data_IF_263440684000
#
_entry.id   IF_263440684000
#
_cell.length_a   1.000
_cell.length_b   1.000
_cell.length_c   1.000
_cell.angle_alpha   90.00
_cell.angle_beta   90.00
_cell.angle_gamma   90.00
#
_symmetry.space_group_name_H-M   'P 1'
#
loop_
_entity.id
_entity.type
_entity.pdbx_description
1 polymer ?
#
# COMPACT_ATOMS: atom_id res chain seq x y z
N UNK A 1 -4.85 -13.79 7.77
CA UNK A 1 -3.71 -13.77 9.49
C UNK A 1 -4.22 -12.95 10.16
N UNK A 2 -3.41 -13.08 11.30
CA UNK A 2 -4.01 -12.36 12.66
C UNK A 2 -2.88 -11.59 13.18
N UNK A 3 -3.60 -10.33 13.76
CA UNK A 3 -2.62 -9.46 14.55
C UNK A 3 -2.27 -9.66 15.67
N UNK A 4 -0.64 -10.06 16.33
CA UNK A 4 -1.08 -9.80 18.02
C UNK A 4 -0.14 -8.95 18.38
N UNK A 5 -0.31 -7.84 18.78
CA UNK A 5 -0.21 -6.58 19.52
C UNK A 5 0.33 -6.70 20.58
N UNK A 6 1.69 -6.39 20.96
CA UNK A 6 2.05 -6.68 22.53
C UNK A 6 1.63 -5.19 23.47
N UNK A 7 1.29 -6.25 24.55
CA UNK A 7 0.13 -5.48 25.87
C UNK A 7 -0.67 -5.19 25.65
N UNK A 8 -1.64 -6.14 24.58
CA UNK A 8 -2.92 -6.40 24.04
C UNK A 8 -3.50 -7.23 24.34
N UNK A 9 -4.77 -7.24 25.21
CA UNK A 9 -5.38 -8.26 25.44
C UNK A 9 -6.30 -9.25 24.53
N UNK A 10 -6.66 -8.81 23.37
CA UNK A 10 -6.75 -9.65 22.12
C UNK A 10 -6.44 -9.85 21.19
N UNK A 11 -6.39 -10.86 20.06
CA UNK A 11 -5.30 -11.23 19.00
C UNK A 11 -6.94 -10.27 18.32
N UNK A 12 -6.27 -9.82 16.99
CA UNK A 12 -7.35 -9.23 15.68
C UNK A 12 -7.37 -9.86 14.62
N UNK A 13 -8.32 -10.56 13.97
CA UNK A 13 -8.05 -11.48 12.78
C UNK A 13 -8.29 -10.68 12.08
N UNK A 14 -7.61 -10.60 10.92
CA UNK A 14 -8.00 -9.89 9.58
C UNK A 14 -8.48 -11.04 8.38
N UNK A 15 -9.26 -10.64 7.58
CA UNK A 15 -10.09 -11.48 6.28
C UNK A 15 -9.98 -10.42 5.37
N UNK A 16 -10.22 -11.20 4.18
CA UNK A 16 -10.45 -10.78 2.90
C UNK A 16 -12.30 -11.60 2.45
N UNK A 17 -12.88 -10.16 2.95
CA UNK A 17 -14.25 -10.81 2.65
C UNK A 17 -14.63 -10.83 1.24
N UNK A 18 -13.43 -9.45 0.44
CA UNK A 18 -14.05 -9.72 -1.49
C UNK A 18 -13.50 -10.56 -1.61
N UNK A 19 -13.13 -12.04 -1.31
CA UNK A 19 -12.56 -12.75 -1.90
C UNK A 19 -13.55 -14.33 -2.20
N UNK A 20 -14.02 -15.03 -2.97
CA UNK A 20 -14.54 -16.38 -2.64
C UNK A 20 -13.80 -16.88 -2.17
N UNK A 21 -14.28 -17.90 -1.05
CA UNK A 21 -13.85 -18.87 -0.20
C UNK A 21 -14.01 -20.54 -0.79
N UNK A 22 -12.57 -20.93 -0.25
CA UNK A 22 -12.80 -22.44 -0.82
C UNK A 22 -13.05 -23.43 -2.09
N UNK A 23 -12.77 -21.92 -3.51
CA UNK A 23 -12.63 -22.40 -4.86
C UNK A 23 -11.74 -21.51 -5.43
N UNK A 24 -11.42 -22.13 -6.81
CA UNK A 24 -10.80 -21.33 -7.60
C UNK A 24 -11.92 -20.23 -8.28
N UNK A 25 -11.10 -18.93 -8.55
CA UNK A 25 -11.73 -17.66 -8.77
C UNK A 25 -10.86 -17.02 -9.83
N UNK A 26 -11.05 -15.57 -10.39
CA UNK A 26 -10.16 -14.98 -10.92
C UNK A 26 -11.26 -13.29 -10.28
N UNK A 27 -10.20 -12.55 -10.83
CA UNK A 27 -10.35 -11.10 -10.84
C UNK A 27 -12.07 -10.54 -10.65
N UNK A 28 -12.39 -11.08 -11.73
CA UNK A 28 -13.78 -11.07 -12.06
C UNK A 28 -15.16 -11.11 -11.20
N UNK A 29 -14.57 -12.42 -10.27
CA UNK A 29 -15.17 -12.95 -9.14
C UNK A 29 -15.31 -12.42 -8.22
N UNK A 30 -14.41 -11.41 -7.87
CA UNK A 30 -14.00 -10.63 -6.46
C UNK A 30 -14.58 -9.95 -6.64
N UNK A 31 -15.47 -9.46 -4.96
CA UNK A 31 -16.15 -8.35 -4.72
C UNK A 31 -15.49 -7.21 -4.28
N UNK A 32 -16.32 -6.20 -3.81
CA UNK A 32 -15.23 -4.70 -3.44
C UNK A 32 -14.54 -5.01 -2.44
N UNK A 33 -13.20 -4.20 -2.44
CA UNK A 33 -12.20 -3.93 -1.45
C UNK A 33 -12.71 -2.43 -0.76
N UNK A 34 -13.04 -3.05 0.28
CA UNK A 34 -12.63 -1.11 0.90
C UNK A 34 -11.67 -0.41 1.26
N UNK A 35 -11.84 0.85 1.24
CA UNK A 35 -10.91 1.62 0.84
C UNK A 35 -9.66 1.47 2.21
N UNK A 36 -8.54 1.22 2.23
CA UNK A 36 -7.62 1.11 2.90
C UNK A 36 -7.39 -0.41 3.22
N UNK A 37 -8.05 -1.26 3.03
CA UNK A 37 -7.72 -2.63 2.94
C UNK A 37 -7.19 -3.47 1.48
N UNK A 38 -6.09 -3.94 1.78
CA UNK A 38 -4.86 -4.09 1.06
C UNK A 38 -4.03 -5.35 1.21
N UNK A 39 -3.64 -6.69 0.40
CA UNK A 39 -3.18 -7.54 0.42
C UNK A 39 -1.74 -7.39 0.74
N UNK A 40 -1.49 -8.13 2.14
CA UNK A 40 -0.25 -8.06 2.50
C UNK A 40 0.53 -9.28 2.39
N UNK A 41 1.99 -9.10 2.03
CA UNK A 41 2.69 -10.35 1.57
C UNK A 41 2.93 -11.14 2.71
N UNK A 42 2.38 -11.11 3.68
CA UNK A 42 2.48 -12.29 4.76
C UNK A 42 0.83 -13.15 4.32
N UNK A 43 0.11 -12.51 3.76
CA UNK A 43 -1.37 -13.37 3.27
C UNK A 43 -1.36 -14.00 1.57
N UNK A 44 -0.31 -14.04 1.32
CA UNK A 44 -0.06 -14.21 -0.25
C UNK A 44 0.89 -15.26 -0.77
N UNK A 45 0.62 -16.73 -1.33
CA UNK A 45 1.83 -17.04 -2.03
C UNK A 45 1.31 -17.66 -3.34
N UNK A 46 2.36 -17.01 -4.54
CA UNK A 46 2.87 -16.77 -6.06
C UNK A 46 2.82 -18.58 -5.71
N UNK A 47 2.71 -18.98 -7.25
CA UNK A 47 3.52 -19.92 -8.46
C UNK A 47 4.88 -19.54 -8.15
N UNK A 48 5.94 -19.83 -7.94
CA UNK A 48 6.90 -19.31 -8.31
C UNK A 48 7.35 -18.92 -9.92
N UNK A 49 6.95 -19.59 -11.01
CA UNK A 49 7.03 -19.52 -12.36
C UNK A 49 6.12 -18.04 -12.72
N UNK A 50 5.13 -17.81 -12.42
CA UNK A 50 4.16 -16.76 -12.28
C UNK A 50 5.53 -15.51 -11.76
N UNK A 51 5.72 -15.58 -10.59
CA UNK A 51 6.67 -14.33 -10.33
C UNK A 51 8.17 -14.06 -10.88
N UNK A 52 8.62 -15.72 -11.93
CA UNK A 52 9.92 -15.43 -12.66
C UNK A 52 9.31 -14.56 -13.70
N UNK A 53 8.13 -15.41 -14.59
CA UNK A 53 7.79 -15.01 -15.84
C UNK A 53 7.32 -13.18 -16.01
N UNK A 54 6.76 -12.94 -14.70
CA UNK A 54 6.68 -11.25 -14.82
C UNK A 54 8.05 -10.35 -14.32
N UNK A 55 8.68 -11.18 -14.20
CA UNK A 55 10.62 -10.33 -14.18
C UNK A 55 10.17 -9.62 -12.79
N UNK A 56 9.73 -10.61 -11.95
CA UNK A 56 9.93 -9.46 -10.60
C UNK A 56 11.07 -9.66 -9.67
N UNK A 57 11.71 -8.38 -9.54
CA UNK A 57 12.99 -8.21 -8.89
C UNK A 57 12.93 -7.22 -7.46
N UNK A 58 13.24 -7.24 -6.40
CA UNK A 58 13.47 -6.63 -5.62
C UNK A 58 14.52 -6.05 -4.96
N UNK A 59 14.73 -5.01 -4.72
CA UNK A 59 15.70 -4.01 -4.69
C UNK A 59 16.63 -4.59 -3.37
N UNK A 60 17.79 -5.22 -3.74
CA UNK A 60 18.59 -5.18 -2.29
C UNK A 60 18.98 -3.98 -1.68
N UNK A 61 18.69 -4.33 -0.44
CA UNK A 61 19.08 -3.84 1.21
C UNK A 61 17.76 -2.75 1.18
N UNK A 62 16.69 -2.99 0.84
CA UNK A 62 15.69 -1.93 0.27
C UNK A 62 14.38 -2.48 1.39
N UNK A 63 13.50 -1.16 2.47
CA UNK A 63 12.57 -1.97 3.23
C UNK A 63 11.49 -1.31 2.44
N UNK A 64 9.98 -2.20 2.92
CA UNK A 64 9.06 -2.17 1.96
C UNK A 64 9.16 -2.52 0.92
N UNK A 65 9.89 -3.44 0.32
CA UNK A 65 9.87 -4.26 -1.26
C UNK A 65 8.45 -5.21 -0.91
N UNK A 66 7.84 -5.86 0.13
CA UNK A 66 7.03 -6.28 0.22
C UNK A 66 5.81 -5.99 -0.69
N UNK A 67 5.57 -4.32 -0.82
CA UNK A 67 4.58 -3.99 -1.53
C UNK A 67 4.91 -4.01 -2.98
N UNK A 68 6.28 -4.19 -3.54
CA UNK A 68 6.47 -4.61 -4.94
C UNK A 68 6.02 -5.86 -5.19
N UNK A 69 6.26 -6.95 -4.21
CA UNK A 69 6.31 -8.19 -4.03
C UNK A 69 4.76 -8.69 -4.34
N UNK A 70 4.06 -8.09 -3.44
CA UNK A 70 2.47 -8.42 -3.77
C UNK A 70 2.07 -7.79 -5.23
N UNK A 71 2.50 -6.75 -5.26
CA UNK A 71 1.74 -5.56 -6.15
C UNK A 71 2.25 -5.81 -7.53
N UNK A 72 3.64 -6.24 -8.14
CA UNK A 72 3.75 -6.12 -9.81
C UNK A 72 3.04 -7.93 -10.20
N UNK A 73 2.87 -8.50 -9.60
CA UNK A 73 2.44 -9.94 -10.42
C UNK A 73 0.71 -9.70 -10.78
N UNK A 74 0.17 -9.16 -9.53
CA UNK A 74 -1.63 -8.80 -9.30
C UNK A 74 -1.75 -8.88 -11.27
N UNK A 75 -1.22 -8.06 -12.32
CA UNK A 75 -2.04 -8.49 -13.72
C UNK A 75 -1.38 -9.62 -14.46
N UNK A 76 -1.18 -10.27 -14.06
CA UNK A 76 -0.40 -11.71 -14.25
C UNK A 76 -1.25 -13.15 -13.88
N UNK A 77 -1.82 -12.07 -12.86
CA UNK A 77 -2.82 -13.30 -12.09
C UNK A 77 -4.04 -13.57 -12.82
N UNK A 78 -3.89 -15.25 -13.19
CA UNK A 78 -4.71 -15.60 -13.94
C UNK A 78 -6.45 -16.02 -12.68
N UNK A 79 -5.94 -17.37 -12.05
CA UNK A 79 -6.59 -17.93 -10.96
C UNK A 79 -6.29 -18.02 -9.15
N UNK A 80 -7.17 -17.57 -8.72
CA UNK A 80 -6.74 -17.35 -7.22
C UNK A 80 -7.67 -18.41 -5.96
N UNK A 81 -6.50 -18.83 -5.26
CA UNK A 81 -7.68 -19.08 -4.28
C UNK A 81 -7.63 -18.76 -2.75
N UNK A 82 -8.80 -18.63 -2.39
CA UNK A 82 -8.58 -17.59 -1.00
C UNK A 82 -8.59 -19.17 0.38
N UNK A 83 -7.79 -19.05 1.15
CA UNK A 83 -8.26 -19.98 2.61
C UNK A 83 -8.45 -19.12 3.70
N UNK A 84 -9.38 -19.70 4.43
CA UNK A 84 -10.12 -18.74 5.33
C UNK A 84 -9.16 -19.19 6.68
N UNK A 85 -7.53 -19.35 6.65
CA UNK A 85 -7.12 -19.70 8.04
C UNK A 85 -6.10 -18.80 8.27
N UNK A 86 -6.03 -19.15 9.59
CA UNK A 86 -5.19 -18.06 10.40
C UNK A 86 -3.53 -18.68 10.66
N UNK A 87 -3.19 -18.33 9.18
CA UNK A 87 -1.73 -18.83 8.48
C UNK A 87 -0.50 -18.24 9.49
N UNK A 88 -0.76 -16.92 9.28
CA UNK A 88 -0.02 -16.06 9.67
C UNK A 88 -0.29 -15.17 10.45
N UNK A 89 0.66 -15.40 11.69
CA UNK A 89 1.10 -14.70 12.92
C UNK A 89 1.52 -13.28 12.92
N UNK A 90 0.95 -12.25 13.06
CA UNK A 90 1.97 -10.54 12.90
C UNK A 90 1.72 -10.38 14.20
N UNK A 91 3.49 -10.30 14.40
CA UNK A 91 3.49 -9.98 16.01
C UNK A 91 3.77 -8.24 15.93
N UNK A 92 3.08 -7.31 16.64
CA UNK A 92 3.60 -5.82 16.21
C UNK A 92 3.64 -5.45 17.78
N UNK A 93 4.13 -3.79 17.39
CA UNK A 93 4.23 -3.28 18.64
C UNK A 93 5.72 -3.13 19.16
N UNK A 94 6.72 -3.54 18.43
CA UNK A 94 7.76 -3.70 18.82
C UNK A 94 8.46 -1.78 18.71
N UNK A 95 9.53 -1.85 18.93
CA UNK A 95 9.62 -0.05 18.70
C UNK A 95 10.75 -0.59 17.21
N UNK A 96 11.22 -1.31 16.81
CA UNK A 96 12.61 -1.34 16.16
C UNK A 96 11.54 -1.70 14.30
N UNK A 97 10.46 -2.48 14.87
CA UNK A 97 9.97 -2.68 13.62
C UNK A 97 9.75 -1.45 12.40
N UNK A 98 9.89 -2.17 11.05
CA UNK A 98 10.04 -1.51 10.15
C UNK A 98 8.72 -0.38 9.97
N UNK A 99 7.04 -0.32 10.44
CA UNK A 99 6.43 0.20 10.57
C UNK A 99 6.43 1.19 11.67
N UNK A 100 7.06 1.37 12.34
CA UNK A 100 6.95 2.49 13.44
C UNK A 100 7.45 3.55 12.90
N UNK A 101 6.59 4.50 12.95
CA UNK A 101 6.37 6.11 12.67
C UNK A 101 8.15 6.70 11.90
N UNK A 102 8.74 6.14 13.14
CA UNK A 102 10.55 7.04 13.75
C UNK A 102 11.38 6.49 12.63
N UNK A 103 11.10 5.19 12.49
CA UNK A 103 12.09 4.18 11.76
C UNK A 103 11.40 4.18 10.22
N UNK A 104 9.74 4.98 9.97
CA UNK A 104 9.38 5.00 8.35
C UNK A 104 9.95 6.35 7.99
N UNK A 105 10.16 7.33 8.62
CA UNK A 105 10.80 8.70 8.49
C UNK A 105 11.98 8.54 8.38
N UNK A 106 13.45 8.03 8.97
CA UNK A 106 14.27 7.56 8.94
C UNK A 106 14.84 7.04 7.84
N UNK A 107 14.07 5.99 7.26
CA UNK A 107 14.06 5.30 5.81
C UNK A 107 12.94 5.90 4.44
N UNK A 108 12.45 7.04 5.09
CA UNK A 108 11.79 7.88 3.96
C UNK A 108 12.26 7.89 2.30
N UNK A 109 13.54 7.70 2.06
CA UNK A 109 14.08 7.52 0.87
C UNK A 109 13.51 5.89 0.42
N UNK A 110 13.66 5.15 0.99
CA UNK A 110 13.28 4.07 0.60
C UNK A 110 11.99 3.31 0.34
N UNK A 111 11.14 3.95 1.01
CA UNK A 111 9.54 4.60 0.60
C UNK A 111 9.20 5.07 -0.61
N UNK A 112 10.19 6.60 -0.80
CA UNK A 112 10.14 6.87 -1.94
C UNK A 112 10.32 6.07 -2.85
N UNK A 113 11.38 5.16 -3.04
CA UNK A 113 12.02 4.47 -3.99
C UNK A 113 11.52 3.26 -4.38
N UNK A 114 10.73 2.54 -3.22
CA UNK A 114 9.45 1.32 -3.55
C UNK A 114 7.97 2.03 -4.18
N UNK A 115 7.68 3.60 -4.07
CA UNK A 115 6.81 4.07 -4.43
C UNK A 115 6.45 4.20 -5.89
N UNK A 116 7.91 4.89 -6.44
CA UNK A 116 8.29 4.80 -7.54
C UNK A 116 8.37 3.75 -8.60
N UNK A 117 9.19 2.93 -8.06
CA UNK A 117 9.16 1.39 -8.22
C UNK A 117 7.92 0.70 -8.99
N UNK A 118 6.84 0.53 -8.06
CA UNK A 118 5.40 0.50 -7.99
C UNK A 118 4.66 1.18 -9.41
N UNK A 119 4.87 2.13 -9.65
CA UNK A 119 4.62 2.87 -10.42
C UNK A 119 5.30 2.77 -11.81
N UNK A 120 6.59 2.59 -12.11
CA UNK A 120 7.14 2.40 -13.08
C UNK A 120 7.19 1.07 -13.71
N UNK A 121 6.94 0.03 -12.61
CA UNK A 121 7.01 -1.42 -13.13
C UNK A 121 5.14 -1.82 -13.69
N UNK A 122 4.89 -1.26 -13.62
CA UNK A 122 2.78 -1.75 -13.92
C UNK A 122 2.33 -0.23 -14.82
N UNK A 123 2.46 -0.67 -15.94
CA UNK A 123 1.21 0.09 -16.53
C UNK A 123 -0.24 0.00 -16.47
N UNK A 124 -0.85 0.77 -15.33
CA UNK A 124 -1.97 0.44 -15.33
C UNK A 124 -3.00 0.47 -16.01
N UNK A 125 -2.67 1.49 -17.17
CA UNK A 125 -4.04 1.87 -18.40
C UNK A 125 -3.54 0.06 -19.26
N UNK A 126 -3.00 -0.69 -18.87
CA UNK A 126 -2.78 -2.06 -19.76
C UNK A 126 -3.70 -3.30 -19.01
N UNK A 127 -4.04 -2.65 -17.92
CA UNK A 127 -4.25 -3.71 -17.10
C UNK A 127 -5.77 -4.50 -17.60
N UNK A 128 -6.12 -4.70 -18.21
CA UNK A 128 -7.40 -5.46 -19.15
C UNK A 128 -8.63 -5.72 -17.74
N UNK A 129 -8.27 -6.42 -16.68
CA UNK A 129 -9.45 -6.36 -16.34
C UNK A 129 -9.73 -5.40 -15.18
N UNK A 130 -11.14 -4.52 -15.29
CA UNK A 130 -11.17 -3.50 -14.82
C UNK A 130 -11.29 -3.96 -13.08
N UNK A 131 -11.22 -4.74 -12.64
CA UNK A 131 -11.72 -5.21 -10.80
C UNK A 131 -9.97 -5.32 -10.10
N UNK A 132 -9.10 -5.85 -11.30
CA UNK A 132 -7.74 -5.94 -10.85
C UNK A 132 -6.89 -4.45 -10.58
N UNK A 133 -7.59 -3.74 -11.44
CA UNK A 133 -6.94 -1.90 -12.27
C UNK A 133 -8.02 -1.06 -10.92
N UNK A 134 -9.08 -1.54 -10.72
CA UNK A 134 -8.82 -0.55 -9.71
C UNK A 134 -8.49 -1.16 -8.43
N UNK A 135 -8.81 -2.42 -7.99
CA UNK A 135 -7.79 -2.72 -7.10
C UNK A 135 -6.41 -2.50 -6.26
N UNK A 136 -5.57 -2.26 -7.46
CA UNK A 136 -4.20 -1.65 -8.12
C UNK A 136 -4.09 -0.22 -7.73
N UNK A 137 -4.84 0.37 -8.46
CA UNK A 137 -5.05 2.15 -8.41
C UNK A 137 -5.54 2.17 -6.61
N UNK A 138 -6.07 1.47 -5.90
CA UNK A 138 -6.44 1.91 -4.85
C UNK A 138 -4.87 1.45 -3.91
N UNK A 139 -4.48 0.47 -4.26
CA UNK A 139 -3.50 0.07 -3.40
C UNK A 139 -1.99 1.01 -3.72
N UNK A 140 -2.15 1.82 -4.91
CA UNK A 140 -0.73 2.62 -5.08
C UNK A 140 -1.27 3.84 -4.35
N UNK A 141 -2.77 4.30 -4.32
CA UNK A 141 -2.85 5.28 -3.24
C UNK A 141 -2.60 4.93 -2.21
N UNK A 142 -3.23 4.21 -1.26
CA UNK A 142 -2.41 3.67 0.00
C UNK A 142 -1.07 4.19 -0.16
N UNK A 143 -0.03 3.38 -0.98
CA UNK A 143 0.93 3.45 -0.58
C UNK A 143 2.16 4.96 -0.87
N UNK A 144 1.20 5.93 -1.67
CA UNK A 144 1.58 7.03 -1.59
C UNK A 144 0.99 8.09 -0.96
N UNK A 145 -0.28 7.73 -0.31
CA UNK A 145 -0.54 8.41 0.95
C UNK A 145 -0.03 8.38 1.85
N UNK A 146 0.47 7.13 2.31
CA UNK A 146 1.52 6.93 3.73
C UNK A 146 3.18 7.10 3.11
N UNK A 147 3.73 7.15 2.09
CA UNK A 147 4.68 7.90 1.72
C UNK A 147 4.86 9.50 2.17
N UNK A 148 3.45 10.11 1.73
CA UNK A 148 3.27 11.49 1.59
C UNK A 148 2.89 11.85 3.50
N UNK A 149 2.27 11.29 4.02
CA UNK A 149 2.44 11.63 5.69
C UNK A 149 3.37 11.29 6.45
N UNK A 150 4.17 10.58 5.92
CA UNK A 150 5.81 10.37 6.59
C UNK A 150 6.54 11.85 6.61
N UNK A 151 6.22 11.91 4.97
CA UNK A 151 7.00 13.29 4.56
C UNK A 151 6.39 14.65 5.29
N UNK A 152 5.29 14.61 5.43
CA UNK A 152 4.67 15.84 6.36
C UNK A 152 4.99 15.48 7.84
N UNK A 153 4.94 14.82 8.21
CA UNK A 153 5.50 14.26 9.87
C UNK A 153 7.04 14.46 10.12
N UNK A 154 7.48 14.44 9.46
CA UNK A 154 8.91 14.75 9.16
C UNK A 154 9.11 16.16 9.47
N UNK A 155 8.17 16.83 9.32
CA UNK A 155 8.65 18.73 9.58
C UNK A 155 9.43 19.26 8.79
N UNK A 156 10.51 18.92 8.22
CA UNK A 156 11.56 19.11 7.20
C UNK A 156 11.10 20.07 6.16
N UNK A 157 11.65 20.71 5.60
CA UNK A 157 11.97 21.40 4.51
C UNK A 157 12.19 21.14 3.52
N UNK A 158 13.41 19.86 3.38
CA UNK A 158 13.77 19.04 2.30
C UNK A 158 12.90 17.62 2.04
N UNK A 159 12.29 17.35 3.55
CA UNK A 159 10.78 16.02 3.09
C UNK A 159 9.82 16.75 2.84
N UNK A 160 9.31 17.88 2.53
CA UNK A 160 8.53 19.09 2.13
C UNK A 160 8.52 19.00 0.76
N UNK A 161 10.07 19.00 0.34
CA UNK A 161 10.25 19.18 -1.43
C UNK A 161 10.23 17.50 -2.17
N UNK A 162 10.96 16.85 -1.04
CA UNK A 162 10.77 15.87 -1.39
C UNK A 162 9.52 14.90 -1.77
N UNK A 163 7.91 15.22 -1.34
CA UNK A 163 7.21 15.19 -1.38
C UNK A 163 6.58 16.22 -2.63
N UNK A 164 6.59 16.76 -2.64
CA UNK A 164 6.31 17.81 -4.19
C UNK A 164 7.10 17.05 -5.33
N UNK A 165 8.59 16.48 -5.10
CA UNK A 165 9.04 16.28 -6.21
C UNK A 165 8.35 14.59 -6.42
N UNK A 166 7.64 13.65 -5.89
CA UNK A 166 7.41 12.50 -5.88
C UNK A 166 5.80 12.89 -6.39
N UNK A 167 5.17 13.91 -6.37
CA UNK A 167 3.87 13.95 -6.86
C UNK A 167 4.05 14.38 -8.34
N UNK A 168 5.15 15.85 -8.76
CA UNK A 168 5.80 15.79 -9.66
C UNK A 168 5.71 14.83 -10.65
N UNK A 169 6.84 13.58 -10.14
CA UNK A 169 7.05 12.33 -10.61
C UNK A 169 6.03 11.52 -11.42
N UNK A 170 5.20 11.43 -10.31
CA UNK A 170 3.64 10.55 -10.49
C UNK A 170 3.22 11.40 -11.34
N UNK A 171 2.51 12.77 -12.00
CA UNK A 171 2.54 13.76 -12.66
C UNK A 171 2.69 13.41 -14.23
N UNK A 172 4.30 13.43 -14.49
CA UNK A 172 4.81 13.65 -15.22
C UNK A 172 5.00 12.07 -16.15
N UNK A 173 4.67 10.79 -15.44
CA UNK A 173 5.05 9.49 -15.47
C UNK A 173 3.60 9.06 -16.12
N UNK A 174 2.36 9.54 -15.71
CA UNK A 174 1.10 9.27 -15.87
C UNK A 174 -0.04 10.13 -15.39
N UNK A 175 -0.70 11.04 -16.40
CA UNK A 175 -1.21 12.13 -15.55
C UNK A 175 -2.94 11.40 -15.42
N UNK A 176 -3.08 10.68 -15.61
CA UNK A 176 -4.42 10.14 -15.82
C UNK A 176 -4.31 9.35 -14.28
N UNK A 177 -3.31 8.33 -13.98
CA UNK A 177 -3.04 7.58 -12.37
C UNK A 177 -3.05 8.96 -11.52
N UNK A 178 -1.72 10.04 -11.82
CA UNK A 178 -1.84 11.36 -10.96
C UNK A 178 -3.26 11.85 -10.77
N UNK A 179 -3.56 11.74 -11.61
CA UNK A 179 -5.57 12.24 -11.44
C UNK A 179 -6.33 11.75 -10.79
N UNK A 180 -6.25 10.43 -10.55
CA UNK A 180 -7.19 9.58 -10.00
C UNK A 180 -6.32 9.49 -8.34
N UNK A 181 -5.31 9.40 -8.12
CA UNK A 181 -4.74 9.34 -7.41
C UNK A 181 -4.82 10.65 -6.10
N UNK A 182 -4.28 11.54 -7.04
CA UNK A 182 -4.89 13.56 -6.41
C UNK A 182 -6.27 13.61 -5.99
N UNK A 183 -7.50 13.29 -6.76
CA UNK A 183 -8.52 13.46 -6.66
C UNK A 183 -9.79 12.53 -5.38
N UNK A 184 -8.82 11.44 -5.38
CA UNK A 184 -9.17 10.73 -4.78
C UNK A 184 -9.24 11.71 -3.17
N UNK A 185 -10.46 11.01 -2.06
CA UNK A 185 -10.64 11.42 -0.15
C UNK A 185 -9.45 11.36 -0.12
N UNK A 186 -8.56 10.65 0.06
CA UNK A 186 -6.90 10.73 0.10
C UNK A 186 -5.98 11.51 0.01
N UNK A 187 -6.06 11.44 -1.30
CA UNK A 187 -5.50 12.44 -2.05
C UNK A 187 -5.38 13.70 -2.31
N UNK A 188 -6.54 14.24 -2.19
CA UNK A 188 -6.57 15.49 -1.82
C UNK A 188 -6.78 15.63 -0.37
N UNK A 189 -7.14 15.06 0.65
CA UNK A 189 -6.47 15.52 2.26
C UNK A 189 -5.09 15.17 2.54
N UNK A 190 -4.34 14.41 1.79
CA UNK A 190 -2.77 14.27 2.02
C UNK A 190 -1.80 15.88 1.23
N UNK A 191 -2.89 16.31 0.44
CA UNK A 191 -2.23 17.53 -0.20
C UNK A 191 -2.95 18.73 -0.32
N UNK A 192 -3.55 19.20 0.75
CA UNK A 192 -4.06 20.54 2.23
C UNK A 192 -2.96 21.57 0.97
N UNK A 193 -3.48 22.68 0.74
CA UNK A 193 -2.10 23.80 1.27
C UNK A 193 -1.55 24.36 2.16
N UNK A 194 -0.67 25.07 2.62
CA UNK A 194 -0.18 25.60 3.42
C UNK A 194 0.09 24.75 4.42
N UNK A 195 0.48 25.78 5.85
CA UNK A 195 0.84 24.90 7.17
C UNK A 195 -0.26 24.72 7.95
N UNK A 196 -1.68 25.45 7.39
CA UNK A 196 -3.05 24.48 8.54
C UNK A 196 -3.47 23.76 7.72
N UNK A 197 -3.09 23.54 6.07
CA UNK A 197 -3.29 22.16 5.72
C UNK A 197 -2.72 21.08 5.66
N UNK A 198 -1.14 21.34 6.23
CA UNK A 198 -0.06 19.76 6.43
C UNK A 198 -0.88 19.53 8.02
N UNK A 199 -1.21 20.38 8.51
CA UNK A 199 -1.72 20.12 10.37
C UNK A 199 -3.06 19.03 10.11
N UNK A 200 -4.31 19.92 9.45
CA UNK A 200 -5.29 19.13 8.80
C UNK A 200 -4.80 17.37 8.54
N UNK A 201 -4.59 17.39 7.41
CA UNK A 201 -3.52 15.90 6.89
C UNK A 201 -3.15 15.05 7.67
N UNK A 202 -2.21 15.50 8.56
CA UNK A 202 -1.37 15.12 9.42
C UNK A 202 -2.71 14.19 10.70
N UNK A 203 -3.75 15.26 11.06
CA UNK A 203 -4.76 15.11 12.06
C UNK A 203 -5.87 14.32 11.63
N UNK A 204 -5.88 14.03 10.30
CA UNK A 204 -7.03 12.76 9.57
C UNK A 204 -6.38 11.47 9.10
N UNK A 205 -4.86 11.82 8.81
CA UNK A 205 -3.94 10.24 8.83
C UNK A 205 -4.39 9.77 10.49
N UNK A 206 -4.09 10.34 11.53
CA UNK A 206 -4.02 10.31 12.67
C UNK A 206 -5.38 9.59 13.68
N UNK A 207 -6.86 10.48 12.93
CA UNK A 207 -7.62 9.54 13.40
C UNK A 207 -8.10 8.21 12.38
N UNK A 208 -7.45 8.30 11.02
CA UNK A 208 -8.08 6.72 10.54
C UNK A 208 -6.63 6.00 11.01
N UNK A 209 -5.62 6.11 11.47
CA UNK A 209 -5.03 4.76 12.64
C UNK A 209 -5.68 4.51 13.56
N UNK A 210 -6.77 4.99 13.92
CA UNK A 210 -7.48 5.09 15.01
C UNK A 210 -8.71 4.00 15.03
N UNK A 211 -9.37 4.31 13.55
CA UNK A 211 -10.54 3.78 13.11
C UNK A 211 -9.85 2.52 12.25
N UNK A 212 -9.08 2.24 11.72
CA UNK A 212 -8.45 1.03 10.46
C UNK A 212 -7.71 0.37 11.43
N UNK A 213 -7.11 0.80 12.47
CA UNK A 213 -6.28 -0.23 13.36
C UNK A 213 -5.07 -0.23 12.74
N UNK A 214 -4.46 0.77 11.79
CA UNK A 214 -2.61 0.40 11.89
C UNK A 214 -2.13 1.46 13.00
N UNK A 215 -1.42 0.31 14.12
CA UNK A 215 -0.42 0.65 14.88
C UNK A 215 0.09 -0.63 14.76
#
# INVERSE_FOLDING_TARGET
YVYEKEGAKHKRVMRQTGFPKDQIFTWSDVRHFYKGHYILMHSVIYRTKLLRECGLELPKHTFYVDNIYVYKPLPHVRTMYYMDVDFYRYFIGREDQSVNEKVMISRIDQQIRVNKIMIDDVDLNKVSNYKCRHYMINYLEIITVVTTVMLLRSGTEENLEKKRELWRYIKNKDIIIFQQLRNGIMGQTMNLPGRSGRKISVAAYRLSQKVVGFN
#
